data_IF_283964569244
#
_entry.id   IF_283964569244
#
_cell.length_a   1.000
_cell.length_b   1.000
_cell.length_c   1.000
_cell.angle_alpha   90.00
_cell.angle_beta   90.00
_cell.angle_gamma   90.00
#
_symmetry.space_group_name_H-M   'P 1'
#
loop_
_entity.id
_entity.type
_entity.pdbx_description
1 polymer ?
#
# COMPACT_ATOMS: atom_id res chain seq x y z
N UNK A 1 -7.09 74.08 38.42
CA UNK A 1 -6.34 72.80 38.32
C UNK A 1 -7.47 71.52 37.52
N UNK A 2 -7.22 71.85 36.29
CA UNK A 2 -7.94 70.79 35.31
C UNK A 2 -7.25 69.58 35.44
N UNK A 3 -7.41 68.58 35.58
CA UNK A 3 -6.77 66.79 35.46
C UNK A 3 -7.44 66.65 34.41
N UNK A 4 -6.79 66.50 33.85
CA UNK A 4 -7.13 65.55 32.26
C UNK A 4 -6.69 64.21 32.04
N UNK A 5 -8.20 63.62 32.39
CA UNK A 5 -7.79 62.06 32.35
C UNK A 5 -7.96 61.53 31.06
N UNK A 6 -6.71 60.98 30.86
CA UNK A 6 -6.26 60.34 29.03
C UNK A 6 -6.80 59.14 29.31
N UNK A 7 -7.75 58.65 28.80
CA UNK A 7 -8.60 57.35 28.59
C UNK A 7 -7.78 56.82 27.07
N UNK A 8 -6.72 55.71 27.56
CA UNK A 8 -5.99 54.93 26.66
C UNK A 8 -7.12 53.80 26.75
N UNK A 9 -7.56 53.44 25.33
CA UNK A 9 -8.59 53.02 24.74
C UNK A 9 -7.54 51.76 24.37
N UNK A 10 -7.43 50.75 25.43
CA UNK A 10 -6.37 49.85 24.94
C UNK A 10 -7.31 48.80 23.92
N UNK A 11 -6.99 48.99 22.53
CA UNK A 11 -7.75 47.91 21.25
C UNK A 11 -7.37 46.96 21.56
N UNK A 12 -7.75 46.20 21.99
CA UNK A 12 -7.80 44.53 22.13
C UNK A 12 -7.29 44.19 20.70
N UNK A 13 -6.67 43.83 19.81
CA UNK A 13 -6.80 43.25 18.73
C UNK A 13 -6.62 41.81 19.25
N UNK A 14 -7.79 41.23 19.41
CA UNK A 14 -7.90 39.73 18.65
C UNK A 14 -7.40 39.12 17.89
N UNK A 15 -6.26 38.41 17.36
CA UNK A 15 -5.63 37.70 16.21
C UNK A 15 -6.66 36.75 16.35
N UNK A 16 -7.57 36.27 15.29
CA UNK A 16 -8.21 35.59 14.90
C UNK A 16 -7.00 34.60 14.69
N UNK A 17 -6.08 33.80 15.50
CA UNK A 17 -5.12 32.44 15.04
C UNK A 17 -6.45 31.90 14.09
N UNK A 18 -6.43 31.25 12.46
CA UNK A 18 -6.58 30.42 11.87
C UNK A 18 -5.92 29.19 12.22
N UNK A 19 -6.54 28.39 13.11
CA UNK A 19 -6.19 27.25 13.38
C UNK A 19 -5.72 26.42 11.86
N UNK A 20 -4.62 26.57 11.32
CA UNK A 20 -4.34 25.45 10.17
C UNK A 20 -4.00 24.38 11.31
N UNK A 21 -5.34 23.31 10.91
CA UNK A 21 -4.56 22.10 11.13
C UNK A 21 -4.20 21.22 10.47
N UNK A 22 -2.88 21.17 10.86
CA UNK A 22 -1.33 21.00 9.74
C UNK A 22 -1.73 19.04 10.65
N UNK A 23 -2.00 18.41 9.67
CA UNK A 23 -1.80 16.70 9.91
C UNK A 23 -0.07 16.87 10.31
N UNK A 24 0.43 15.94 10.84
CA UNK A 24 1.60 15.53 11.22
C UNK A 24 2.33 14.34 10.32
N UNK A 25 3.13 14.68 9.46
CA UNK A 25 3.63 13.70 9.46
C UNK A 25 3.80 12.25 10.27
N UNK A 26 3.71 10.77 9.81
CA UNK A 26 3.59 10.20 10.45
C UNK A 26 2.08 9.21 10.79
N UNK A 27 1.39 10.47 9.99
CA UNK A 27 -0.39 10.10 10.12
C UNK A 27 -1.05 9.26 9.77
N UNK A 28 -1.61 7.96 10.10
CA UNK A 28 -1.60 6.92 9.51
C UNK A 28 -3.42 7.27 8.74
N UNK A 29 -3.43 6.74 7.71
CA UNK A 29 -4.96 6.66 6.82
C UNK A 29 -5.45 5.59 6.54
N UNK A 30 -5.90 5.09 6.86
CA UNK A 30 -6.88 3.77 6.09
C UNK A 30 -7.78 3.76 5.46
N UNK A 31 -7.75 3.16 4.30
CA UNK A 31 -8.46 3.00 3.17
C UNK A 31 -8.93 1.99 2.76
N UNK A 32 -10.11 1.88 1.59
CA UNK A 32 -10.18 0.48 0.56
C UNK A 32 -9.72 1.07 -0.47
N UNK A 33 -9.09 0.32 -1.19
CA UNK A 33 -8.98 0.41 -2.64
C UNK A 33 -10.50 -0.05 -3.75
N UNK A 34 -10.67 0.53 -4.22
CA UNK A 34 -11.80 0.77 -5.44
C UNK A 34 -11.34 0.33 -6.67
N UNK A 35 -9.90 0.08 -7.17
CA UNK A 35 -9.20 0.18 -8.03
C UNK A 35 -8.52 -1.02 -8.00
N UNK A 36 -8.57 -2.32 -9.09
CA UNK A 36 -7.99 -3.38 -9.42
C UNK A 36 -6.72 -3.21 -9.65
N UNK A 37 -5.35 -3.20 -8.88
CA UNK A 37 -4.21 -3.37 -9.48
C UNK A 37 -3.43 -4.48 -9.51
N UNK A 38 -2.77 -5.11 -10.67
CA UNK A 38 -2.16 -6.20 -10.71
C UNK A 38 -0.84 -5.90 -11.82
N UNK A 39 0.73 -7.21 -11.12
CA UNK A 39 1.44 -6.92 -11.82
C UNK A 39 1.31 -7.06 -13.71
N UNK A 40 0.13 -8.26 -13.49
CA UNK A 40 0.45 -8.58 -14.74
C UNK A 40 -0.29 -7.13 -16.16
N UNK A 41 -1.38 -6.38 -15.22
CA UNK A 41 -2.39 -5.47 -16.37
C UNK A 41 -1.78 -4.02 -16.14
N UNK A 42 -1.40 -4.24 -14.69
CA UNK A 42 -0.94 -2.15 -14.56
C UNK A 42 0.02 -1.99 -15.08
N UNK A 43 0.49 -0.80 -15.09
CA UNK A 43 1.48 -0.03 -15.56
C UNK A 43 1.80 0.83 -15.09
N UNK A 44 3.06 1.65 -14.74
CA UNK A 44 3.61 3.02 -14.26
C UNK A 44 2.87 3.75 -14.78
N UNK A 45 2.33 4.67 -14.40
CA UNK A 45 1.15 5.89 -14.42
C UNK A 45 -0.30 5.61 -14.74
N UNK A 46 -0.80 4.35 -14.34
CA UNK A 46 -2.10 3.91 -14.33
C UNK A 46 -2.51 4.72 -12.84
N UNK A 47 -3.75 5.31 -13.11
CA UNK A 47 -4.64 5.79 -11.97
C UNK A 47 -5.05 4.61 -11.37
N UNK A 48 -5.26 5.19 -9.63
CA UNK A 48 -6.34 4.19 -8.86
C UNK A 48 -6.75 5.09 -8.36
N UNK A 49 -7.61 4.89 -7.12
CA UNK A 49 -8.59 5.31 -6.46
C UNK A 49 -8.93 4.20 -5.13
N UNK A 50 -9.05 5.25 -4.03
CA UNK A 50 -9.14 4.49 -3.01
C UNK A 50 -10.55 5.63 -2.10
N UNK A 51 -10.87 4.89 -0.75
CA UNK A 51 -11.53 5.64 -0.41
C UNK A 51 -11.46 5.34 1.18
N UNK A 52 -11.52 6.57 2.07
CA UNK A 52 -11.09 6.42 2.99
C UNK A 52 -12.48 5.86 3.86
N UNK A 53 -12.25 4.89 5.02
CA UNK A 53 -12.56 4.15 6.22
C UNK A 53 -12.80 4.39 7.50
N UNK A 54 -11.55 5.06 7.97
CA UNK A 54 -11.89 5.46 9.08
C UNK A 54 -11.65 7.14 9.07
N UNK A 55 -12.08 7.50 9.97
CA UNK A 55 -11.82 9.11 10.16
C UNK A 55 -10.44 9.97 10.88
N UNK A 56 -9.76 10.65 10.21
CA UNK A 56 -8.42 10.96 10.96
C UNK A 56 -8.98 12.32 11.75
N UNK A 57 -9.00 12.09 13.06
CA UNK A 57 -9.12 13.11 14.09
C UNK A 57 -8.10 13.65 14.57
N UNK A 58 -8.02 15.11 14.82
CA UNK A 58 -6.75 15.84 15.48
C UNK A 58 -7.96 17.10 16.09
N UNK A 59 -7.19 17.18 17.68
CA UNK A 59 -7.38 18.53 18.58
C UNK A 59 -8.97 18.14 18.75
N UNK A 60 -9.79 16.93 18.70
CA UNK A 60 -11.28 16.74 18.37
C UNK A 60 -12.04 16.97 17.52
N UNK A 61 -11.20 17.46 16.40
CA UNK A 61 -12.37 17.86 15.06
C UNK A 61 -11.93 16.77 14.07
N UNK A 62 -12.44 16.29 13.15
CA UNK A 62 -12.11 14.99 12.24
C UNK A 62 -11.71 16.45 11.12
N UNK A 63 -10.64 15.77 10.54
CA UNK A 63 -9.93 16.54 9.70
C UNK A 63 -9.65 15.81 8.04
N UNK A 64 -9.87 14.32 8.50
CA UNK A 64 -10.05 13.92 7.14
C UNK A 64 -11.34 13.08 7.45
N UNK A 65 -12.50 13.34 7.05
CA UNK A 65 -13.97 12.31 6.91
C UNK A 65 -13.82 10.89 6.24
N UNK A 66 -14.42 10.15 6.77
CA UNK A 66 -15.02 9.02 6.17
C UNK A 66 -15.52 9.20 4.78
N UNK A 67 -15.28 8.40 3.58
CA UNK A 67 -15.63 9.10 2.45
C UNK A 67 -14.91 9.46 1.39
N UNK A 68 -13.85 10.02 1.77
CA UNK A 68 -12.98 10.80 1.28
C UNK A 68 -12.15 9.79 0.17
N UNK A 69 -12.21 10.12 -0.80
CA UNK A 69 -11.46 9.67 -1.70
C UNK A 69 -9.77 9.77 -2.15
N UNK A 70 -9.29 8.87 -1.94
CA UNK A 70 -7.80 9.24 -2.49
C UNK A 70 -7.20 8.48 -4.04
N UNK A 71 -7.03 9.62 -4.58
CA UNK A 71 -6.62 9.58 -6.17
C UNK A 71 -4.65 8.91 -5.88
N UNK A 72 -4.73 8.79 -6.78
CA UNK A 72 -3.08 8.63 -7.62
C UNK A 72 -2.71 7.58 -8.61
N UNK A 73 -1.09 7.38 -8.43
CA UNK A 73 -0.59 6.50 -10.02
C UNK A 73 -0.22 5.71 -9.06
N UNK A 74 0.22 4.28 -10.19
CA UNK A 74 1.20 3.44 -9.67
C UNK A 74 2.16 4.17 -10.69
N UNK A 75 2.84 3.79 -9.70
CA UNK A 75 4.87 4.54 -10.07
C UNK A 75 5.15 3.21 -10.81
N UNK A 76 5.26 2.06 -10.07
CA UNK A 76 6.07 1.12 -10.54
C UNK A 76 5.76 0.04 -10.48
N UNK A 77 5.79 -1.31 -11.42
CA UNK A 77 5.44 -2.40 -11.64
C UNK A 77 6.07 -3.39 -11.73
N UNK A 78 6.95 -4.42 -11.22
CA UNK A 78 7.54 -5.49 -11.38
C UNK A 78 7.27 -6.66 -11.55
N UNK A 79 6.68 -7.22 -12.89
CA UNK A 79 7.07 -9.13 -12.64
C UNK A 79 7.87 -10.08 -13.18
N UNK A 80 8.37 -10.18 -11.95
CA UNK A 80 9.70 -11.32 -11.74
C UNK A 80 9.55 -12.16 -12.93
N UNK A 81 10.46 -12.42 -14.03
CA UNK A 81 10.86 -13.61 -15.17
C UNK A 81 10.92 -14.72 -13.98
N UNK A 82 10.55 -15.76 -14.88
CA UNK A 82 10.38 -17.00 -14.21
C UNK A 82 11.04 -17.81 -13.31
N UNK A 83 12.55 -17.39 -12.97
CA UNK A 83 13.40 -18.03 -12.69
C UNK A 83 13.60 -17.47 -11.04
N UNK A 84 13.24 -16.17 -11.11
CA UNK A 84 13.72 -15.51 -9.27
C UNK A 84 12.86 -13.98 -9.32
N UNK A 85 12.68 -13.79 -8.59
CA UNK A 85 12.18 -12.60 -7.89
C UNK A 85 10.34 -12.44 -7.45
N UNK A 86 10.25 -11.21 -6.63
CA UNK A 86 9.22 -11.40 -5.98
C UNK A 86 8.53 -10.47 -6.99
N UNK A 87 6.80 -10.36 -7.50
CA UNK A 87 5.94 -9.27 -7.88
C UNK A 87 6.08 -8.38 -7.23
N UNK A 88 6.21 -6.67 -7.43
CA UNK A 88 6.17 -5.71 -6.53
C UNK A 88 4.87 -4.45 -7.56
N UNK A 89 4.10 -3.99 -6.60
CA UNK A 89 3.43 -2.62 -7.26
C UNK A 89 3.55 -1.97 -6.40
N UNK A 90 4.40 -0.46 -6.90
CA UNK A 90 4.45 0.78 -6.34
C UNK A 90 3.68 1.66 -6.44
N UNK A 91 2.94 1.84 -5.70
CA UNK A 91 1.44 3.18 -5.57
C UNK A 91 2.13 4.68 -5.04
N UNK A 92 1.45 5.86 -5.74
CA UNK A 92 2.23 6.45 -5.53
C UNK A 92 0.21 8.40 -4.93
N UNK A 93 0.09 7.98 -3.86
CA UNK A 93 -1.37 8.92 -3.76
C UNK A 93 -0.96 10.68 -3.73
N UNK A 94 -1.51 11.17 -4.57
CA UNK A 94 -1.42 12.39 -5.24
C UNK A 94 -2.44 13.19 -4.66
N UNK A 95 -3.38 12.93 -4.42
CA UNK A 95 -5.05 13.92 -4.18
C UNK A 95 -5.27 13.17 -2.86
N UNK A 96 -6.16 14.04 -1.99
CA UNK A 96 -7.51 13.75 -1.24
C UNK A 96 -8.29 14.82 -1.51
N UNK A 97 -9.50 14.17 -1.72
CA UNK A 97 -10.66 14.58 -2.44
C UNK A 97 -11.44 14.15 -1.66
N UNK A 98 -11.78 15.67 -0.71
CA UNK A 98 -12.81 15.16 0.45
C UNK A 98 -14.69 15.23 -0.24
N UNK A 99 -15.45 14.53 0.91
CA UNK A 99 -16.79 14.53 0.51
C UNK A 99 -17.37 16.29 -0.27
N UNK A 100 -16.84 17.38 0.01
CA UNK A 100 -17.47 18.46 -0.50
C UNK A 100 -16.81 19.28 -1.68
N UNK A 101 -15.84 18.17 -1.95
CA UNK A 101 -15.24 18.68 -3.32
C UNK A 101 -14.18 19.34 -3.44
N UNK A 102 -13.61 19.39 -1.89
CA UNK A 102 -12.03 20.02 -1.66
C UNK A 102 -11.12 19.20 -2.10
N UNK A 103 -10.02 19.28 -2.46
CA UNK A 103 -8.99 18.87 -2.89
C UNK A 103 -7.30 19.04 -2.37
N UNK A 104 -6.83 18.22 -1.61
CA UNK A 104 -5.80 18.41 -1.22
C UNK A 104 -4.53 17.99 -1.82
N UNK A 105 -3.55 18.21 -1.81
CA UNK A 105 -1.69 17.26 -2.36
C UNK A 105 -1.83 16.49 -1.31
N UNK A 106 -1.13 14.99 -1.46
CA UNK A 106 -1.66 13.84 -0.65
C UNK A 106 0.16 13.87 -0.76
N UNK A 107 0.95 13.43 0.13
CA UNK A 107 2.23 12.56 0.30
C UNK A 107 2.35 11.51 1.32
N UNK A 108 2.18 10.46 0.76
CA UNK A 108 1.79 9.31 1.89
C UNK A 108 2.37 8.11 1.39
N UNK A 109 3.06 7.59 2.09
CA UNK A 109 3.63 6.05 2.04
C UNK A 109 3.00 4.55 2.02
N UNK A 110 2.91 3.92 1.24
CA UNK A 110 2.10 2.23 1.69
C UNK A 110 2.85 1.83 2.90
N UNK A 111 2.40 1.72 3.96
CA UNK A 111 2.93 0.67 5.21
C UNK A 111 2.48 -0.42 5.60
N UNK A 112 1.01 -0.72 5.62
CA UNK A 112 0.20 -1.95 5.75
C UNK A 112 -0.61 -2.01 4.54
N UNK A 113 -1.16 -3.43 4.00
CA UNK A 113 -2.27 -3.96 3.66
C UNK A 113 -2.97 -5.39 4.50
N UNK A 114 -4.24 -5.63 3.75
CA UNK A 114 -4.70 -6.63 4.72
C UNK A 114 -4.78 -7.82 3.43
N UNK A 115 -4.05 -7.49 2.50
CA UNK A 115 -4.03 -8.42 1.59
C UNK A 115 -3.76 -9.61 1.83
N UNK A 116 -3.88 -11.14 1.22
CA UNK A 116 -4.09 -11.74 1.59
C UNK A 116 -2.22 -12.78 1.59
N UNK A 117 -2.38 -13.72 2.84
CA UNK A 117 -1.35 -14.45 2.45
C UNK A 117 -0.02 -14.19 1.77
N UNK A 118 0.88 -14.02 1.96
CA UNK A 118 2.22 -14.22 1.35
C UNK A 118 2.48 -12.76 0.74
N UNK A 119 1.83 -11.84 0.80
CA UNK A 119 2.20 -10.44 0.43
C UNK A 119 2.57 -9.50 2.03
N UNK A 120 3.05 -8.57 1.32
CA UNK A 120 4.11 -7.95 2.44
C UNK A 120 4.50 -6.39 1.38
N UNK A 121 4.17 -5.24 2.98
CA UNK A 121 4.79 -3.87 2.22
C UNK A 121 6.30 -4.14 2.68
N UNK A 122 7.32 -3.47 1.56
CA UNK A 122 8.29 -3.40 1.87
C UNK A 122 8.74 -2.23 2.42
N UNK A 123 10.07 -1.78 3.75
CA UNK A 123 10.92 -0.27 3.69
C UNK A 123 10.63 0.57 2.75
N UNK A 124 10.27 0.48 1.46
CA UNK A 124 10.09 1.24 0.49
C UNK A 124 8.70 1.55 -0.01
N UNK A 125 7.76 1.02 0.77
CA UNK A 125 6.51 1.30 0.44
C UNK A 125 5.77 0.23 -0.64
N UNK A 126 6.45 -0.43 -1.04
CA UNK A 126 5.63 -1.13 -2.54
C UNK A 126 5.27 -2.93 -1.76
N UNK A 127 3.67 -2.29 -2.57
CA UNK A 127 3.86 -4.15 -2.36
C UNK A 127 4.14 -4.98 -2.72
N UNK A 128 4.12 -6.19 -2.13
CA UNK A 128 5.29 -7.13 -2.47
C UNK A 128 3.92 -8.68 -2.77
N UNK A 129 3.86 -9.18 -3.79
CA UNK A 129 3.31 -10.35 -4.23
C UNK A 129 4.17 -11.56 -3.58
N UNK A 130 3.74 -12.62 -3.59
CA UNK A 130 4.65 -13.96 -3.62
C UNK A 130 5.06 -14.19 -4.58
N UNK A 131 6.40 -14.77 -4.10
CA UNK A 131 7.77 -14.90 -5.49
C UNK A 131 7.80 -16.57 -4.59
N UNK A 132 9.03 -16.44 -5.94
CA UNK A 132 9.67 -17.72 -5.26
C UNK A 132 10.89 -17.31 -4.31
N UNK A 133 10.24 -18.33 -3.57
CA UNK A 133 10.94 -18.34 -2.33
C UNK A 133 11.97 -19.69 -2.15
N UNK A 134 13.06 -19.46 -1.05
CA UNK A 134 13.64 -21.02 -0.13
C UNK A 134 12.95 -22.30 -0.41
N UNK A 135 11.52 -22.04 -0.37
CA UNK A 135 10.86 -23.24 0.22
C UNK A 135 10.10 -24.25 -1.14
N UNK A 136 10.01 -23.38 -2.61
CA UNK A 136 10.33 -23.69 -3.51
C UNK A 136 11.77 -24.41 -3.83
N UNK A 137 12.74 -23.93 -3.70
CA UNK A 137 14.28 -25.01 -3.75
C UNK A 137 13.86 -26.25 -3.27
N UNK A 138 13.05 -26.19 -1.39
CA UNK A 138 13.24 -27.85 -0.89
C UNK A 138 11.88 -27.74 -1.56
N UNK A 139 10.69 -28.20 -2.23
CA UNK A 139 10.10 -28.62 -2.91
C UNK A 139 10.76 -29.59 -4.04
N UNK A 140 11.26 -28.47 -5.13
CA UNK A 140 12.10 -29.24 -5.83
C UNK A 140 13.49 -30.15 -5.13
N UNK A 141 13.97 -30.14 -4.32
CA UNK A 141 14.79 -31.19 -3.74
C UNK A 141 14.17 -32.47 -3.12
N UNK A 142 13.01 -32.29 -2.59
CA UNK A 142 12.36 -32.91 -2.57
C UNK A 142 11.39 -33.94 -3.77
N UNK A 143 11.05 -33.26 -4.44
CA UNK A 143 10.71 -34.29 -5.98
C UNK A 143 11.75 -34.55 -6.23
N UNK A 144 13.38 -34.17 -6.73
CA UNK A 144 14.32 -35.04 -6.77
C UNK A 144 14.94 -36.43 -6.28
N UNK A 145 14.85 -35.79 -4.83
CA UNK A 145 15.32 -37.02 -3.97
C UNK A 145 13.70 -37.75 -3.66
N UNK A 146 12.57 -37.72 -3.63
CA UNK A 146 11.57 -38.34 -3.75
C UNK A 146 11.59 -39.51 -4.79
N UNK A 147 11.61 -39.11 -6.43
CA UNK A 147 12.12 -39.33 -7.75
C UNK A 147 13.12 -40.35 -7.59
N UNK A 148 14.39 -40.31 -6.76
CA UNK A 148 15.30 -40.88 -6.98
C UNK A 148 14.95 -42.63 -5.94
N UNK A 149 14.63 -42.22 -4.70
CA UNK A 149 14.26 -43.33 -3.73
C UNK A 149 13.05 -43.99 -4.61
N UNK A 150 12.17 -44.01 -5.08
CA UNK A 150 11.23 -44.62 -5.58
C UNK A 150 11.85 -45.20 -6.80
N UNK A 151 12.79 -44.43 -7.65
CA UNK A 151 13.00 -45.72 -8.82
C UNK A 151 14.14 -46.27 -8.30
N UNK A 152 15.19 -46.21 -7.49
CA UNK A 152 15.97 -47.19 -6.40
C UNK A 152 15.28 -47.91 -6.15
N UNK A 153 14.62 -47.86 -5.26
CA UNK A 153 13.65 -49.46 -4.82
C UNK A 153 13.08 -49.94 -6.34
N UNK A 154 12.47 -49.48 -7.11
CA UNK A 154 12.01 -50.19 -8.12
C UNK A 154 13.19 -51.15 -9.35
N UNK A 155 14.44 -50.44 -9.46
CA UNK A 155 15.35 -50.61 -10.63
C UNK A 155 16.59 -50.39 -10.24
N UNK A 156 17.07 -50.04 -9.29
CA UNK A 156 18.44 -50.14 -8.63
C UNK A 156 19.07 -49.13 -8.77
N UNK A 157 20.38 -49.12 -9.48
CA UNK A 157 21.06 -47.85 -9.30
C UNK A 157 20.55 -47.13 -11.13
N UNK A 158 20.15 -47.45 -11.82
CA UNK A 158 19.42 -47.24 -13.06
C UNK A 158 18.08 -46.73 -13.04
N UNK A 159 17.40 -47.04 -12.01
CA UNK A 159 16.21 -46.90 -11.43
C UNK A 159 16.32 -45.26 -11.03
N UNK A 160 17.35 -45.31 -9.97
CA UNK A 160 17.86 -44.09 -8.88
C UNK A 160 18.26 -42.83 -10.26
N UNK A 161 18.61 -43.02 -11.00
CA UNK A 161 18.84 -42.21 -12.20
C UNK A 161 18.11 -41.55 -13.09
N UNK A 162 16.94 -42.58 -13.45
CA UNK A 162 15.76 -42.31 -14.17
C UNK A 162 14.90 -41.64 -13.02
N UNK A 163 14.38 -42.33 -12.32
CA UNK A 163 13.52 -41.51 -11.36
C UNK A 163 13.73 -39.96 -10.42
N UNK A 164 15.23 -39.87 -10.49
CA UNK A 164 15.89 -38.64 -10.61
C UNK A 164 15.40 -37.55 -11.11
N UNK A 165 15.99 -38.24 -12.43
CA UNK A 165 15.98 -37.15 -13.70
C UNK A 165 14.06 -36.96 -13.93
N UNK A 166 13.53 -37.75 -13.71
CA UNK A 166 11.91 -37.70 -14.01
C UNK A 166 11.08 -36.52 -13.21
N UNK A 167 11.78 -36.90 -11.70
CA UNK A 167 10.94 -36.57 -10.88
C UNK A 167 11.94 -34.52 -10.88
N UNK A 168 12.72 -34.62 -11.33
CA UNK A 168 13.77 -33.24 -11.35
C UNK A 168 12.30 -32.48 -12.32
N UNK A 169 12.48 -33.18 -13.49
CA UNK A 169 11.89 -32.65 -14.78
C UNK A 169 10.20 -32.35 -14.55
N UNK A 170 9.49 -32.62 -13.71
CA UNK A 170 8.03 -32.86 -13.40
C UNK A 170 8.02 -31.60 -12.30
N UNK A 171 8.75 -31.64 -11.38
CA UNK A 171 8.81 -30.52 -10.28
C UNK A 171 9.29 -29.24 -10.80
N UNK A 172 10.74 -28.85 -12.07
CA UNK A 172 10.88 -27.90 -12.37
C UNK A 172 10.10 -27.43 -13.53
N UNK A 173 9.36 -28.42 -14.32
CA UNK A 173 8.04 -27.78 -15.29
C UNK A 173 6.77 -27.39 -14.37
N UNK A 174 6.67 -27.58 -13.52
CA UNK A 174 5.53 -27.43 -12.47
C UNK A 174 5.81 -25.96 -11.86
N UNK A 175 7.26 -26.05 -11.09
CA UNK A 175 7.67 -24.84 -10.75
C UNK A 175 7.59 -23.25 -11.80
N UNK A 176 8.18 -23.73 -12.83
CA UNK A 176 7.93 -22.59 -14.07
C UNK A 176 7.13 -22.41 -14.69
N UNK A 177 5.66 -23.38 -14.32
CA UNK A 177 4.21 -23.26 -14.87
C UNK A 177 3.76 -22.31 -13.99
N UNK A 178 4.02 -21.99 -12.44
CA UNK A 178 3.27 -20.98 -11.48
C UNK A 178 4.19 -19.56 -11.90
N UNK A 179 3.15 -18.75 -13.28
CA UNK A 179 2.75 -17.69 -12.83
C UNK A 179 2.63 -16.76 -11.45
N UNK A 180 3.32 -16.00 -11.08
CA UNK A 180 3.24 -15.27 -9.72
C UNK A 180 2.86 -14.23 -9.84
N UNK A 181 2.12 -13.65 -9.95
CA UNK A 181 1.55 -12.20 -10.16
C UNK A 181 1.35 -11.71 -8.82
N UNK A 182 1.36 -10.32 -8.60
CA UNK A 182 0.99 -9.41 -7.62
C UNK A 182 -0.25 -9.19 -8.02
N UNK A 183 -1.53 -8.90 -7.10
CA UNK A 183 -2.40 -8.94 -7.27
C UNK A 183 -3.50 -8.20 -5.69
N UNK A 184 -3.73 -6.59 -5.75
CA UNK A 184 -4.63 -6.00 -4.70
C UNK A 184 -5.66 -5.89 -5.64
N UNK A 185 -6.58 -6.49 -5.14
CA UNK A 185 -7.98 -6.67 -5.75
C UNK A 185 -8.83 -5.79 -5.12
N UNK A 186 -9.39 -4.79 -5.91
CA UNK A 186 -10.79 -3.23 -5.31
C UNK A 186 -11.67 -4.59 -3.55
N UNK A 187 -11.49 -3.39 -3.12
CA UNK A 187 -11.75 -3.80 -1.77
C UNK A 187 -10.78 -4.36 -0.38
N UNK A 188 -9.56 -4.39 -1.33
CA UNK A 188 -8.53 -4.42 -0.16
C UNK A 188 -8.31 -3.32 0.36
N UNK A 189 -7.87 -3.36 2.02
CA UNK A 189 -7.97 -2.22 2.95
C UNK A 189 -5.99 -2.00 2.89
N UNK A 190 -5.74 -0.26 3.05
CA UNK A 190 -4.52 -0.33 2.41
C UNK A 190 -4.26 0.82 4.45
N UNK A 191 -3.15 0.82 4.58
CA UNK A 191 -2.40 1.96 5.63
C UNK A 191 -1.75 2.78 4.64
N UNK A 192 -1.50 3.76 4.59
CA UNK A 192 -0.91 4.49 4.18
C UNK A 192 -0.55 5.33 5.65
N UNK A 193 1.09 6.35 5.28
CA UNK A 193 1.43 7.37 5.90
C UNK A 193 2.11 8.37 5.79
N UNK A 194 1.32 9.48 6.22
CA UNK A 194 2.16 10.92 5.69
C UNK A 194 3.47 10.72 5.73
N UNK A 195 4.27 11.05 5.08
CA UNK A 195 5.34 11.30 4.58
C UNK A 195 5.93 12.52 5.12
N UNK A 196 4.78 14.12 4.57
CA UNK A 196 5.11 15.01 5.15
C UNK A 196 3.67 15.99 5.79
N UNK A 197 4.17 16.76 6.82
CA UNK A 197 3.43 17.16 7.01
C UNK A 197 2.12 17.80 5.63
N UNK A 198 0.60 17.85 6.32
CA UNK A 198 -0.55 18.12 5.05
C UNK A 198 -1.15 18.94 5.83
N UNK A 199 -1.41 20.54 5.49
CA UNK A 199 -1.81 21.74 6.18
C UNK A 199 -2.97 21.30 5.45
N UNK A 200 -4.47 21.35 6.17
CA UNK A 200 -5.68 21.81 5.65
C UNK A 200 -6.35 22.58 5.97
N UNK A 201 -6.72 23.46 5.27
CA UNK A 201 -7.56 24.89 5.35
C UNK A 201 -9.49 24.43 5.47
N UNK A 202 -9.47 24.45 6.86
CA UNK A 202 -10.97 23.80 7.34
C UNK A 202 -11.64 25.34 6.83
N UNK A 203 -12.21 25.44 5.51
CA UNK A 203 -13.56 26.39 5.41
C UNK A 203 -14.70 25.93 6.21
N UNK A 204 -15.10 26.82 7.13
CA UNK A 204 -15.70 26.78 8.07
C UNK A 204 -16.81 27.40 7.51
N UNK A 205 -17.61 26.71 6.45
CA UNK A 205 -18.95 27.40 6.18
C UNK A 205 -19.94 27.98 7.08
N UNK A 206 -19.43 29.17 7.22
CA UNK A 206 -20.08 30.46 8.21
C UNK A 206 -21.87 29.74 8.19
N UNK A 207 -22.31 29.24 8.92
CA UNK A 207 -23.88 29.07 8.81
C UNK A 207 -24.61 30.27 9.17
N UNK A 208 -25.01 31.03 7.94
CA UNK A 208 -25.82 32.42 7.89
C UNK A 208 -27.16 31.80 8.59
N UNK A 209 -27.18 32.62 9.61
CA UNK A 209 -28.92 32.64 10.06
C UNK A 209 -29.56 33.34 9.55
#
# INVERSE_FOLDING_TARGET
MKKTFSLVSLILIASFAWAQSALPAGTAVKMKLETTLATFSSKAGDPFSARVTEPVVMGGKTVIPIGTTVEGRVTKTNEPRRIAGKPTIAIFPEHLVLPNGDRFMLNATLVDTNARHGTDVNTEGQFKGDGHDAKDLTEIGLGTGGGMLIGGLAGGGKGFLIGGAVGATVTVTHWLGKHRSAMLPAGTELVMELSRPMTMTVVVASSGQ
#
